data_IF_544701850088
#
_entry.id   IF_544701850088
#
_cell.length_a   1.000
_cell.length_b   1.000
_cell.length_c   1.000
_cell.angle_alpha   90.00
_cell.angle_beta   90.00
_cell.angle_gamma   90.00
#
_symmetry.space_group_name_H-M   'P 1'
#
loop_
_entity.id
_entity.type
_entity.pdbx_description
1 polymer ?
#
# COMPACT_ATOMS: atom_id res chain seq x y z
N UNK A 1 -3.25 -57.72 -24.32
CA UNK A 1 -3.29 -57.37 -25.93
C UNK A 1 -4.14 -56.74 -26.26
N UNK A 2 -4.24 -55.28 -26.64
CA UNK A 2 -4.55 -54.07 -27.00
C UNK A 2 -5.97 -53.63 -26.38
N UNK A 3 -4.77 -52.27 -25.71
CA UNK A 3 -5.95 -51.57 -25.31
C UNK A 3 -6.28 -50.32 -26.39
N UNK A 4 -8.00 -49.72 -26.60
CA UNK A 4 -7.90 -49.28 -27.98
C UNK A 4 -7.27 -47.37 -27.98
N UNK A 5 -6.86 -46.78 -28.48
CA UNK A 5 -6.46 -45.77 -29.10
C UNK A 5 -7.82 -44.80 -29.29
N UNK A 6 -7.86 -43.72 -27.95
CA UNK A 6 -8.65 -42.91 -29.23
C UNK A 6 -8.64 -40.81 -28.97
N UNK A 7 -8.88 -40.49 -29.87
CA UNK A 7 -8.18 -39.65 -31.05
C UNK A 7 -7.98 -38.01 -29.64
N UNK A 8 -6.99 -37.60 -30.05
CA UNK A 8 -6.78 -36.31 -29.33
C UNK A 8 -6.28 -35.25 -30.95
N UNK A 9 -7.49 -34.48 -31.33
CA UNK A 9 -7.37 -33.75 -32.01
C UNK A 9 -6.46 -32.42 -31.58
N UNK A 10 -5.74 -32.59 -32.71
CA UNK A 10 -4.65 -31.52 -32.38
C UNK A 10 -5.38 -30.24 -33.03
N UNK A 11 -5.52 -28.73 -32.32
CA UNK A 11 -5.96 -27.88 -32.78
C UNK A 11 -4.30 -27.27 -34.03
N UNK A 12 -5.30 -27.22 -35.30
CA UNK A 12 -4.06 -26.86 -36.71
C UNK A 12 -3.28 -25.24 -36.49
N UNK A 13 -2.22 -25.67 -36.45
CA UNK A 13 -1.29 -24.22 -37.29
C UNK A 13 -1.62 -23.69 -37.79
N UNK A 14 -1.52 -22.71 -38.35
CA UNK A 14 -1.65 -21.35 -39.67
C UNK A 14 -1.31 -20.19 -39.09
N UNK A 15 -0.42 -19.35 -39.14
CA UNK A 15 0.46 -18.59 -39.48
C UNK A 15 -0.45 -17.78 -40.72
N UNK A 16 -1.11 -16.60 -40.82
CA UNK A 16 -0.85 -16.15 -42.32
C UNK A 16 -0.82 -14.60 -41.79
N UNK A 17 -0.16 -13.89 -42.70
CA UNK A 17 0.72 -12.60 -42.11
C UNK A 17 -0.15 -11.58 -42.89
N UNK A 18 -0.63 -10.88 -41.98
CA UNK A 18 -1.75 -9.48 -42.43
C UNK A 18 -0.79 -8.38 -43.12
N UNK A 19 -0.46 -8.02 -44.14
CA UNK A 19 -0.03 -6.60 -44.98
C UNK A 19 -0.12 -5.38 -44.42
N UNK A 20 1.13 -4.87 -44.12
CA UNK A 20 1.33 -3.27 -43.67
C UNK A 20 2.04 -2.63 -44.51
N UNK A 21 0.90 -1.28 -44.33
CA UNK A 21 1.05 -0.20 -45.50
C UNK A 21 2.46 0.50 -44.58
N UNK A 22 3.64 0.41 -45.77
CA UNK A 22 4.79 1.56 -45.92
C UNK A 22 4.75 2.95 -45.21
N UNK A 23 6.49 2.62 -44.34
CA UNK A 23 6.88 3.40 -43.48
C UNK A 23 7.22 3.89 -42.51
N UNK A 24 7.86 3.00 -41.94
CA UNK A 24 9.30 3.30 -40.99
C UNK A 24 10.36 2.10 -41.16
N UNK A 25 11.23 2.49 -40.66
CA UNK A 25 12.96 1.55 -40.65
C UNK A 25 12.55 0.28 -39.94
N UNK A 26 12.73 -0.67 -39.81
CA UNK A 26 13.04 -1.98 -39.61
C UNK A 26 14.08 -1.63 -38.70
N UNK A 27 14.04 -1.71 -37.40
CA UNK A 27 15.42 -2.22 -36.55
C UNK A 27 15.17 -3.33 -35.87
N UNK A 28 15.93 -4.16 -36.42
CA UNK A 28 16.48 -5.54 -36.03
C UNK A 28 16.41 -5.77 -34.92
N UNK A 29 15.79 -6.70 -33.92
CA UNK A 29 16.29 -6.92 -33.12
C UNK A 29 16.97 -8.46 -32.86
N UNK A 30 18.34 -8.57 -32.67
CA UNK A 30 19.18 -9.66 -32.75
C UNK A 30 18.08 -10.91 -31.24
N UNK A 31 17.41 -11.65 -31.33
CA UNK A 31 16.87 -12.56 -30.26
C UNK A 31 18.28 -13.45 -30.10
N UNK A 32 19.37 -13.23 -29.42
CA UNK A 32 20.50 -13.64 -28.59
C UNK A 32 20.06 -14.52 -27.37
N UNK A 33 20.38 -15.65 -27.02
CA UNK A 33 19.63 -16.82 -26.61
C UNK A 33 20.12 -17.10 -25.08
N UNK A 34 18.96 -16.98 -24.10
CA UNK A 34 18.91 -17.65 -22.91
C UNK A 34 19.20 -18.80 -22.63
N UNK A 35 20.04 -19.83 -22.33
CA UNK A 35 20.08 -20.88 -22.01
C UNK A 35 18.98 -21.69 -20.92
N UNK A 36 18.41 -22.77 -21.53
CA UNK A 36 17.64 -23.58 -20.46
C UNK A 36 18.53 -24.46 -19.46
N UNK A 37 18.19 -24.57 -18.39
CA UNK A 37 18.59 -25.21 -17.38
C UNK A 37 17.10 -25.30 -16.49
N UNK A 38 16.57 -26.88 -16.78
CA UNK A 38 15.62 -27.23 -16.18
C UNK A 38 15.59 -27.59 -14.85
N UNK A 39 15.10 -27.20 -14.05
CA UNK A 39 14.70 -28.39 -12.44
C UNK A 39 13.40 -27.96 -12.22
N UNK A 40 12.12 -28.61 -12.21
CA UNK A 40 11.74 -29.46 -12.36
C UNK A 40 11.07 -30.35 -11.17
N UNK A 41 9.64 -29.43 -10.86
CA UNK A 41 8.94 -30.16 -9.90
C UNK A 41 7.75 -29.79 -10.84
N UNK A 42 6.39 -30.72 -10.34
CA UNK A 42 5.53 -31.30 -11.03
C UNK A 42 4.38 -30.28 -10.48
N UNK A 43 2.96 -29.90 -11.22
CA UNK A 43 2.10 -29.57 -10.78
C UNK A 43 0.66 -30.83 -10.10
N UNK A 44 0.55 -30.75 -9.27
CA UNK A 44 -0.72 -31.73 -8.38
C UNK A 44 -1.92 -30.78 -9.00
N UNK A 45 -2.28 -32.17 -9.85
CA UNK A 45 -3.83 -32.43 -10.24
C UNK A 45 -4.60 -32.92 -9.15
N UNK A 46 -5.73 -32.17 -8.79
CA UNK A 46 -6.16 -33.22 -7.65
C UNK A 46 -7.73 -33.55 -8.55
N UNK A 47 -7.38 -35.12 -8.25
CA UNK A 47 -8.21 -35.69 -8.41
C UNK A 47 -9.69 -35.91 -7.61
N UNK A 48 -10.67 -35.51 -8.20
CA UNK A 48 -11.88 -35.58 -6.97
C UNK A 48 -12.37 -37.01 -7.67
N UNK A 49 -12.38 -37.68 -6.28
CA UNK A 49 -13.08 -38.87 -6.10
C UNK A 49 -14.54 -38.78 -6.03
N UNK A 50 -15.50 -39.71 -7.14
CA UNK A 50 -16.91 -39.35 -6.65
C UNK A 50 -17.17 -40.78 -6.16
N UNK A 51 -17.30 -40.95 -4.63
CA UNK A 51 -18.26 -41.89 -3.91
C UNK A 51 -19.71 -41.85 -3.99
N UNK A 52 -20.55 -42.74 -4.54
CA UNK A 52 -21.61 -42.46 -4.28
C UNK A 52 -22.38 -43.80 -3.18
N UNK A 53 -23.36 -43.11 -2.36
CA UNK A 53 -24.07 -44.16 -1.63
C UNK A 53 -25.41 -43.65 -1.80
N UNK A 54 -26.43 -43.72 -1.83
CA UNK A 54 -27.39 -44.63 -1.67
C UNK A 54 -28.38 -43.45 -0.17
N UNK A 55 -29.36 -43.16 -0.46
CA UNK A 55 -30.63 -42.78 0.06
C UNK A 55 -30.95 -43.08 1.54
N UNK A 56 -31.61 -42.39 2.10
CA UNK A 56 -33.09 -42.45 2.73
C UNK A 56 -33.76 -41.22 2.70
N UNK A 57 -34.99 -41.24 2.31
CA UNK A 57 -36.15 -40.82 2.37
C UNK A 57 -36.72 -40.57 3.83
N UNK A 58 -37.01 -39.23 3.56
CA UNK A 58 -37.67 -38.58 5.07
C UNK A 58 -38.84 -36.87 4.47
N UNK A 59 -40.41 -37.43 4.36
CA UNK A 59 -41.15 -36.51 3.86
C UNK A 59 -41.24 -35.43 5.47
N UNK A 60 -41.53 -34.97 5.38
CA UNK A 60 -41.93 -33.84 6.90
C UNK A 60 -42.22 -32.12 6.65
N UNK A 61 -43.19 -32.11 6.23
CA UNK A 61 -43.95 -31.00 6.49
C UNK A 61 -43.61 -29.24 6.42
N UNK A 62 -43.91 -28.77 5.22
CA UNK A 62 -43.55 -27.03 5.07
C UNK A 62 -45.15 -26.79 6.33
N UNK A 63 -44.84 -26.01 7.10
CA UNK A 63 -45.39 -24.93 7.36
C UNK A 63 -45.44 -23.62 7.91
N UNK A 64 -45.52 -22.68 7.58
CA UNK A 64 -45.55 -21.44 7.17
C UNK A 64 -45.55 -20.95 9.22
N UNK A 65 -44.40 -20.04 8.78
CA UNK A 65 -44.42 -18.80 10.17
C UNK A 65 -43.98 -18.10 9.65
N UNK A 66 -44.25 -16.97 9.37
CA UNK A 66 -43.98 -15.58 9.09
C UNK A 66 -44.46 -14.30 10.63
N UNK A 67 -43.93 -13.67 10.64
CA UNK A 67 -43.42 -12.44 11.81
C UNK A 67 -43.13 -13.11 13.06
N UNK A 68 -41.63 -12.28 13.32
CA UNK A 68 -41.80 -11.18 14.02
C UNK A 68 -40.33 -10.30 14.20
N UNK A 69 -40.23 -9.10 14.44
CA UNK A 69 -39.17 -8.26 14.07
C UNK A 69 -37.80 -8.56 15.18
N UNK A 70 -36.87 -8.17 15.48
CA UNK A 70 -36.11 -7.75 16.57
C UNK A 70 -34.51 -7.41 16.15
N UNK A 71 -34.18 -6.70 15.51
CA UNK A 71 -33.31 -5.56 16.03
C UNK A 71 -31.61 -6.59 16.63
N UNK A 72 -30.82 -6.28 15.14
CA UNK A 72 -29.53 -5.82 15.67
C UNK A 72 -28.13 -5.97 14.29
N UNK A 73 -28.82 -5.08 13.35
CA UNK A 73 -28.18 -5.03 12.29
C UNK A 73 -26.61 -4.08 12.75
N UNK A 74 -26.00 -4.15 12.72
CA UNK A 74 -24.87 -3.40 12.55
C UNK A 74 -23.24 -4.58 13.08
N UNK A 75 -23.38 -5.63 12.23
CA UNK A 75 -21.80 -6.22 12.71
C UNK A 75 -21.34 -5.48 11.89
N UNK A 76 -20.63 -4.58 12.18
CA UNK A 76 -19.84 -4.33 11.26
C UNK A 76 -18.20 -4.43 11.13
N UNK A 77 -17.82 -5.83 11.02
CA UNK A 77 -16.60 -6.62 10.64
C UNK A 77 -15.89 -5.55 9.74
N UNK A 78 -14.97 -4.83 10.26
CA UNK A 78 -14.00 -4.52 10.15
C UNK A 78 -12.85 -5.43 9.40
N UNK A 79 -13.06 -5.57 8.30
CA UNK A 79 -12.18 -6.49 7.63
C UNK A 79 -10.62 -5.50 7.51
N UNK A 80 -10.15 -5.45 8.46
CA UNK A 80 -8.71 -5.01 7.88
C UNK A 80 -7.88 -5.61 7.20
N UNK A 81 -8.28 -4.92 5.71
CA UNK A 81 -6.88 -5.52 5.21
C UNK A 81 -5.56 -5.02 5.55
N UNK A 82 -4.69 -6.11 4.70
CA UNK A 82 -3.00 -5.89 4.66
C UNK A 82 -2.48 -3.97 4.81
N UNK A 83 -3.24 -3.06 4.52
CA UNK A 83 -2.80 -1.62 4.07
C UNK A 83 -3.71 -0.98 4.98
N UNK A 84 -4.54 -1.42 6.11
CA UNK A 84 -5.87 -0.99 6.52
C UNK A 84 -5.81 -0.24 7.33
N UNK A 85 -7.28 0.78 7.55
CA UNK A 85 -7.36 1.94 8.90
C UNK A 85 -7.40 1.29 10.42
N UNK A 86 -6.69 1.47 11.21
CA UNK A 86 -6.48 0.72 12.81
C UNK A 86 -8.12 0.60 13.27
N UNK A 87 -8.06 -1.10 13.36
CA UNK A 87 -9.47 -1.49 14.41
C UNK A 87 -10.14 -0.40 15.59
N UNK A 88 -9.12 0.36 16.50
CA UNK A 88 -9.39 1.19 17.59
C UNK A 88 -8.45 2.47 17.25
N UNK A 89 -9.20 3.30 17.69
CA UNK A 89 -9.07 4.71 17.82
C UNK A 89 -7.41 4.95 18.59
N UNK A 90 -7.14 3.54 19.41
CA UNK A 90 -5.89 3.39 20.40
C UNK A 90 -4.93 3.16 19.24
N UNK A 91 -5.33 1.91 18.81
CA UNK A 91 -4.10 1.73 17.62
C UNK A 91 -3.85 3.07 16.82
N UNK A 92 -4.55 3.94 15.84
CA UNK A 92 -4.90 5.04 15.45
C UNK A 92 -3.62 5.82 16.29
N UNK A 93 -3.40 6.35 17.75
CA UNK A 93 -2.74 7.19 17.87
C UNK A 93 -1.40 6.29 18.03
N UNK A 94 -1.31 4.85 18.59
CA UNK A 94 0.00 4.54 18.37
C UNK A 94 0.69 4.38 17.36
N UNK A 95 -0.26 4.07 16.22
CA UNK A 95 0.69 4.29 14.72
C UNK A 95 0.89 5.46 14.33
N UNK A 96 0.56 6.55 14.52
CA UNK A 96 0.44 7.61 14.04
C UNK A 96 1.87 8.25 15.01
N UNK A 97 1.68 7.84 16.26
CA UNK A 97 2.94 8.99 16.91
C UNK A 97 4.14 7.81 16.39
N UNK A 98 4.25 6.45 16.39
CA UNK A 98 5.57 5.88 16.09
C UNK A 98 6.07 6.06 14.48
N UNK A 99 5.07 6.66 13.30
CA UNK A 99 5.23 7.04 12.34
C UNK A 99 6.27 8.45 12.16
N UNK A 100 5.59 9.19 13.33
CA UNK A 100 5.85 10.58 13.29
C UNK A 100 7.63 10.62 14.14
N UNK A 101 7.59 9.71 14.79
CA UNK A 101 8.83 9.46 15.96
C UNK A 101 9.91 9.12 14.68
N UNK A 102 9.75 7.93 13.93
CA UNK A 102 10.16 8.00 12.86
C UNK A 102 10.67 9.12 11.71
N UNK A 103 9.71 9.97 11.60
CA UNK A 103 10.02 10.91 10.87
C UNK A 103 11.19 12.03 11.58
N UNK A 104 10.57 12.15 13.22
CA UNK A 104 11.60 12.64 14.53
C UNK A 104 13.16 12.28 14.00
N UNK A 105 13.16 10.69 13.71
CA UNK A 105 15.06 10.26 13.66
C UNK A 105 15.32 10.61 12.53
N UNK A 106 14.52 10.22 11.35
CA UNK A 106 14.90 10.66 10.02
C UNK A 106 15.45 11.84 10.28
N UNK A 107 14.42 13.00 10.48
CA UNK A 107 14.62 14.73 10.69
C UNK A 107 16.15 14.52 11.53
N UNK A 108 16.15 14.16 12.49
CA UNK A 108 17.85 14.16 13.24
C UNK A 108 18.76 13.78 12.62
N UNK A 109 19.00 12.47 11.62
CA UNK A 109 19.52 12.32 10.71
C UNK A 109 20.28 13.53 9.94
N UNK A 110 19.23 13.61 9.10
CA UNK A 110 19.48 14.78 8.04
C UNK A 110 20.06 16.19 8.60
N UNK A 111 19.26 16.76 9.64
CA UNK A 111 20.19 17.65 10.51
C UNK A 111 21.37 17.68 10.65
N UNK A 112 21.86 16.29 11.33
CA UNK A 112 23.32 16.07 11.42
C UNK A 112 24.33 16.28 10.00
N UNK A 113 23.37 15.76 8.97
CA UNK A 113 23.89 15.65 7.61
C UNK A 113 24.39 17.09 7.44
N UNK A 114 22.98 17.84 6.97
CA UNK A 114 22.78 19.40 6.95
C UNK A 114 23.92 20.45 7.42
N UNK A 115 24.01 20.23 8.67
CA UNK A 115 24.64 20.88 9.35
C UNK A 115 26.10 20.45 9.65
N UNK A 116 27.12 19.35 8.73
CA UNK A 116 28.37 18.85 8.70
C UNK A 116 28.55 18.19 9.86
N UNK A 117 27.92 17.78 11.24
CA UNK A 117 27.91 17.19 12.17
C UNK A 117 28.22 15.55 12.23
N UNK A 118 27.58 15.42 10.84
CA UNK A 118 27.81 14.14 10.20
C UNK A 118 28.36 14.23 8.85
N UNK A 119 29.22 13.14 8.40
CA UNK A 119 29.74 12.55 6.89
C UNK A 119 28.51 12.64 5.96
N UNK A 120 28.29 13.55 4.72
CA UNK A 120 27.25 13.27 4.02
C UNK A 120 27.48 11.96 3.42
N UNK A 121 26.06 11.12 3.53
CA UNK A 121 25.32 10.20 2.90
C UNK A 121 23.98 10.37 1.81
N UNK A 122 24.65 10.23 0.28
CA UNK A 122 23.60 10.34 -0.50
C UNK A 122 22.63 9.58 -0.44
N UNK A 123 22.54 8.67 -0.07
CA UNK A 123 21.63 7.32 0.09
C UNK A 123 20.78 7.67 1.23
N UNK A 124 21.77 7.54 2.28
CA UNK A 124 20.59 8.65 3.94
C UNK A 124 19.87 9.82 3.57
N UNK A 125 20.42 10.52 2.82
CA UNK A 125 19.38 11.87 2.25
C UNK A 125 18.53 11.47 1.95
N UNK A 126 18.40 10.58 0.57
CA UNK A 126 17.35 9.93 -0.01
C UNK A 126 16.38 9.35 0.63
N UNK A 127 16.80 8.54 1.77
CA UNK A 127 16.09 8.06 2.67
C UNK A 127 15.31 8.17 3.94
N UNK A 128 15.65 9.92 4.10
CA UNK A 128 15.31 10.16 5.16
C UNK A 128 14.22 11.25 4.04
N UNK A 129 14.14 11.93 2.77
CA UNK A 129 12.90 12.16 1.93
C UNK A 129 11.98 11.23 1.53
N UNK A 130 12.37 9.88 1.54
CA UNK A 130 11.76 8.70 1.22
C UNK A 130 10.63 8.42 2.52
N UNK A 131 11.35 8.55 3.61
CA UNK A 131 10.31 8.29 4.86
C UNK A 131 9.42 9.58 5.12
N UNK A 132 9.61 10.58 4.33
CA UNK A 132 8.64 11.98 4.68
C UNK A 132 7.64 11.48 3.78
N UNK A 133 7.67 11.13 2.06
CA UNK A 133 7.19 10.80 1.02
C UNK A 133 5.80 9.77 1.90
N UNK A 134 6.46 8.20 2.61
CA UNK A 134 5.94 7.41 3.12
C UNK A 134 5.12 7.44 4.16
N UNK A 135 5.65 8.49 4.96
CA UNK A 135 5.32 8.84 5.97
C UNK A 135 3.84 9.90 5.55
N UNK A 136 3.85 10.72 4.65
CA UNK A 136 2.85 11.99 4.41
C UNK A 136 1.54 11.14 3.74
N UNK A 137 1.81 9.83 2.93
CA UNK A 137 0.92 8.89 2.61
C UNK A 137 -0.06 8.40 3.88
N UNK A 138 0.70 8.08 4.53
CA UNK A 138 -0.03 7.19 6.11
C UNK A 138 -0.42 7.91 6.76
N UNK A 139 -0.13 9.38 7.49
CA UNK A 139 -0.56 9.40 8.18
C UNK A 139 -1.81 10.62 8.29
N UNK A 140 -2.85 10.94 7.31
CA UNK A 140 -3.66 10.94 7.17
C UNK A 140 -5.56 9.86 7.59
N UNK A 141 -4.85 8.90 7.36
CA UNK A 141 -5.39 7.31 7.33
C UNK A 141 -5.81 7.28 8.88
N UNK A 142 -4.98 7.52 9.98
CA UNK A 142 -4.48 7.39 11.20
C UNK A 142 -5.58 8.10 11.88
N UNK A 143 -6.45 9.13 11.56
CA UNK A 143 -7.31 10.51 12.26
C UNK A 143 -8.24 10.06 11.78
N UNK A 144 -8.78 8.40 12.82
CA UNK A 144 -10.67 8.01 12.59
C UNK A 144 -11.45 9.17 13.26
N UNK A 145 -12.57 9.45 13.31
CA UNK A 145 -13.46 9.96 14.18
C UNK A 145 -12.88 8.83 15.70
N UNK A 146 -13.39 9.83 17.39
CA UNK A 146 -13.34 9.34 18.37
C UNK A 146 -11.61 8.89 18.49
N UNK A 147 -10.78 9.22 18.03
CA UNK A 147 -9.35 9.24 17.79
C UNK A 147 -8.90 11.29 18.70
N UNK A 148 -9.90 11.58 18.53
CA UNK A 148 -9.81 13.23 19.11
C UNK A 148 -8.98 12.66 20.68
N UNK A 149 -9.87 12.02 21.87
CA UNK A 149 -9.57 12.29 23.09
C UNK A 149 -9.05 10.88 23.16
N UNK A 150 -8.01 10.06 24.53
CA UNK A 150 -7.62 9.05 24.61
C UNK A 150 -6.13 8.84 24.01
N UNK A 151 -5.56 8.54 24.68
CA UNK A 151 -4.24 7.75 24.62
C UNK A 151 -2.75 9.69 25.23
N UNK A 152 -2.04 9.23 25.06
CA UNK A 152 -1.02 10.85 25.36
C UNK A 152 -0.70 11.42 23.75
N UNK A 153 -2.16 11.60 23.09
CA UNK A 153 -2.34 12.28 21.78
C UNK A 153 -2.10 13.61 22.35
N UNK A 154 -1.09 14.24 21.46
CA UNK A 154 -1.28 15.97 21.00
C UNK A 154 -1.72 16.09 19.89
N UNK A 155 -2.89 15.87 19.40
CA UNK A 155 -3.65 16.48 17.98
C UNK A 155 -4.77 16.85 18.48
N UNK A 156 -4.28 18.18 17.88
CA UNK A 156 -5.56 19.09 18.31
C UNK A 156 -7.17 19.36 17.47
N UNK A 157 -8.07 19.32 18.11
CA UNK A 157 -9.02 19.39 17.57
C UNK A 157 -9.40 19.85 16.28
N UNK A 158 -8.69 20.76 15.85
CA UNK A 158 -8.43 21.97 14.78
C UNK A 158 -8.33 20.75 13.08
N UNK A 159 -8.26 19.77 13.19
CA UNK A 159 -7.81 18.01 12.67
C UNK A 159 -9.21 17.77 11.60
N UNK A 160 -9.69 17.43 12.86
CA UNK A 160 -11.10 17.25 12.39
C UNK A 160 -12.54 18.45 11.75
N UNK A 161 -11.95 19.53 12.38
CA UNK A 161 -12.51 20.38 11.92
C UNK A 161 -12.07 21.30 9.92
N UNK A 162 -11.31 21.24 10.08
CA UNK A 162 -9.91 21.57 9.09
C UNK A 162 -9.80 19.91 8.83
N UNK A 163 -10.25 18.86 8.49
CA UNK A 163 -9.76 17.72 7.69
C UNK A 163 -9.05 17.74 6.05
N UNK A 164 -9.82 18.95 5.57
CA UNK A 164 -9.23 18.86 3.78
C UNK A 164 -7.73 19.89 4.31
N UNK A 165 -7.65 21.10 5.05
CA UNK A 165 -6.51 21.80 4.75
C UNK A 165 -5.50 21.07 5.63
N UNK A 166 -6.14 19.77 6.63
CA UNK A 166 -4.71 19.23 7.20
C UNK A 166 -4.75 17.67 5.81
N UNK A 167 -5.54 16.92 5.49
CA UNK A 167 -5.03 16.27 4.24
C UNK A 167 -3.94 17.17 2.83
N UNK A 168 -4.20 18.25 2.96
CA UNK A 168 -3.51 18.68 1.80
C UNK A 168 -2.15 19.46 2.18
N UNK A 169 -1.80 19.53 3.28
CA UNK A 169 -0.54 19.74 4.27
C UNK A 169 0.08 18.93 3.87
N UNK A 170 -0.24 17.29 3.96
CA UNK A 170 0.42 16.17 4.07
C UNK A 170 0.74 15.78 2.59
N UNK A 171 -0.31 16.18 1.26
CA UNK A 171 -0.36 16.38 -0.02
C UNK A 171 1.04 16.59 -0.12
N UNK A 172 0.84 17.98 0.00
CA UNK A 172 1.65 18.54 -0.77
C UNK A 172 3.13 18.80 0.32
N UNK A 173 3.40 18.26 1.35
CA UNK A 173 4.79 17.83 1.83
C UNK A 173 5.01 16.68 0.94
N UNK A 174 4.42 15.32 0.91
CA UNK A 174 4.59 13.98 0.61
C UNK A 174 5.15 14.22 -1.11
N UNK A 175 4.69 15.11 -1.76
CA UNK A 175 4.95 15.21 -2.98
C UNK A 175 6.08 15.83 -2.76
N UNK A 176 6.30 17.42 -2.50
CA UNK A 176 7.81 17.79 -2.28
C UNK A 176 8.84 17.12 -1.82
N UNK A 177 8.51 16.00 -0.84
CA UNK A 177 9.77 15.07 -0.59
C UNK A 177 9.95 14.35 -1.22
N UNK A 178 8.97 13.41 -2.17
CA UNK A 178 9.23 12.68 -3.14
C UNK A 178 9.63 13.06 -4.69
N UNK A 179 9.25 14.76 -4.76
CA UNK A 179 9.99 15.14 -6.02
C UNK A 179 11.27 15.56 -5.64
N UNK A 180 11.85 15.93 -4.26
CA UNK A 180 13.28 15.63 -4.38
C UNK A 180 14.50 14.48 -4.15
N UNK A 181 13.53 13.25 -3.95
CA UNK A 181 14.59 12.79 -3.85
C UNK A 181 15.04 12.19 -4.89
N UNK A 182 15.44 12.53 -5.82
CA UNK A 182 15.82 11.99 -7.56
C UNK A 182 16.75 13.52 -7.55
N UNK A 183 16.42 14.92 -7.21
CA UNK A 183 17.13 15.75 -7.62
C UNK A 183 18.48 15.94 -6.23
N UNK A 184 18.37 14.97 -5.46
CA UNK A 184 19.43 15.46 -4.42
C UNK A 184 20.55 14.35 -4.93
N UNK A 185 21.97 15.21 -5.04
CA UNK A 185 22.47 15.08 -5.28
C UNK A 185 24.35 15.13 -4.39
N UNK A 186 24.11 16.05 -3.86
CA UNK A 186 24.98 16.89 -3.19
C UNK A 186 24.55 17.39 -1.92
N UNK A 187 25.45 17.74 -0.58
CA UNK A 187 25.11 18.37 0.37
C UNK A 187 23.83 19.76 0.36
N UNK A 188 24.65 20.80 -0.94
CA UNK A 188 23.90 21.94 -1.53
C UNK A 188 22.36 21.67 -1.68
N UNK A 189 22.19 20.58 -2.44
CA UNK A 189 20.93 20.23 -3.45
C UNK A 189 20.45 19.51 -1.98
N UNK A 190 20.87 18.66 -1.48
CA UNK A 190 19.99 18.32 -0.10
C UNK A 190 19.33 19.55 0.64
N UNK A 191 20.22 20.76 0.93
CA UNK A 191 19.93 21.68 2.03
C UNK A 191 18.66 22.29 1.29
N UNK A 192 18.91 22.51 0.20
CA UNK A 192 17.87 23.41 -0.59
C UNK A 192 16.49 22.28 -0.85
N UNK A 193 16.70 20.77 -1.02
CA UNK A 193 15.10 20.45 -0.70
C UNK A 193 14.66 20.56 0.87
N UNK A 194 15.83 20.13 2.02
CA UNK A 194 15.40 19.78 3.21
C UNK A 194 14.83 20.85 4.24
N UNK A 195 15.32 21.88 3.86
CA UNK A 195 15.03 23.43 4.37
C UNK A 195 13.39 23.69 4.24
N UNK A 196 12.71 23.89 2.98
CA UNK A 196 11.10 23.84 3.22
C UNK A 196 11.06 22.85 3.63
N UNK A 197 11.09 21.44 3.38
CA UNK A 197 10.54 20.13 4.26
C UNK A 197 10.17 20.43 5.54
N UNK A 198 11.26 21.20 6.57
CA UNK A 198 11.56 21.24 7.59
C UNK A 198 10.42 21.71 8.07
N UNK A 199 10.76 23.36 7.65
CA UNK A 199 9.91 24.71 7.66
C UNK A 199 8.27 23.58 7.62
N UNK A 200 7.56 22.83 7.09
CA UNK A 200 6.75 22.40 6.93
C UNK A 200 6.04 21.52 8.14
N UNK A 201 6.74 20.97 8.74
CA UNK A 201 6.60 20.47 9.74
C UNK A 201 5.98 21.52 11.29
N UNK A 202 7.34 22.58 11.17
CA UNK A 202 6.88 23.53 11.89
C UNK A 202 5.50 24.25 11.67
N UNK A 203 4.96 24.41 10.37
CA UNK A 203 3.59 25.31 9.97
C UNK A 203 2.34 23.80 10.54
N UNK A 204 2.42 22.93 10.23
CA UNK A 204 1.68 21.96 10.67
C UNK A 204 1.82 21.66 12.43
N UNK A 205 2.70 21.84 12.79
CA UNK A 205 2.81 21.43 14.28
C UNK A 205 2.26 22.70 14.97
N UNK A 206 2.09 24.16 14.39
CA UNK A 206 1.49 25.21 14.75
C UNK A 206 0.05 25.48 14.85
N UNK A 207 -1.00 24.41 14.11
CA UNK A 207 -2.55 24.45 13.93
C UNK A 207 -2.58 23.59 13.91
N UNK A 208 -2.18 22.20 13.74
CA UNK A 208 -2.60 20.94 14.28
C UNK A 208 -2.27 19.99 15.68
N UNK A 209 -1.24 20.66 16.50
CA UNK A 209 -0.51 20.10 17.37
C UNK A 209 -0.61 20.87 18.33
N UNK A 210 -1.23 20.12 19.61
CA UNK A 210 -1.79 20.76 21.31
C UNK A 210 0.41 21.01 21.84
N UNK A 211 0.28 22.13 21.98
CA UNK A 211 1.93 22.24 22.46
C UNK A 211 1.42 21.33 24.01
N UNK A 212 2.20 20.63 24.72
CA UNK A 212 2.44 19.97 25.82
C UNK A 212 3.56 21.21 26.47
N UNK A 213 3.39 21.79 27.76
CA UNK A 213 4.07 23.32 28.81
C UNK A 213 4.79 22.23 29.56
#
# INVERSE_FOLDING_TARGET
MASPVSTCRRPRTACSPRSAPLGLKAITFPCEGLNHRAVGLRPYTVCARRSGALMRRGSGSLKKSVILAGTLMVLGAFAASAQGVPATPAAAIEERTSIMSGVGDATRTGVRMAREQAPFDLDAARDVLRTYASAAERMPLLFPPGSETGGDTSAAPTIWSDRAGFERRFADWGAAAAGAVDGVSDLDKFRAAFGPLADGCSSCHGEYRVRRN
#
